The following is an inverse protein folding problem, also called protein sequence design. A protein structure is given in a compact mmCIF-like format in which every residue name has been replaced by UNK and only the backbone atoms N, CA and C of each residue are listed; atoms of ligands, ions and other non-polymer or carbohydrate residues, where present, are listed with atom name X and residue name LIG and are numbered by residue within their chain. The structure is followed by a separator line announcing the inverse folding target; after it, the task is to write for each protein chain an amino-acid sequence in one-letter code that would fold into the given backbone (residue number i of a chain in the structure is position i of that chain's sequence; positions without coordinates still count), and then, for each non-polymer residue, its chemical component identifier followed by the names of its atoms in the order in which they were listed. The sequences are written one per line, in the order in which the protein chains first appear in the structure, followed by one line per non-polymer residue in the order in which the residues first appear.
data_IF_050283965580
#
_entry.id   IF_050283965580
#
_cell.length_a   1.000
_cell.length_b   1.000
_cell.length_c   1.000
_cell.angle_alpha   90.00
_cell.angle_beta   90.00
_cell.angle_gamma   90.00
#
_symmetry.space_group_name_H-M   'P 1'
#
loop_
_entity.id
_entity.type
_entity.pdbx_description
1 polymer ?
#
# COMPACT_ATOMS: atom_id res chain seq x y z
N UNK A 1 35.32 -23.70 0.83
CA UNK A 1 34.85 -23.93 -0.82
C UNK A 1 32.94 -23.79 -0.48
N UNK A 2 32.02 -23.43 0.32
CA UNK A 2 31.21 -23.51 0.20
C UNK A 2 29.93 -21.88 0.05
N UNK A 3 29.76 -21.61 -1.34
CA UNK A 3 29.51 -20.23 -1.80
C UNK A 3 28.35 -20.15 -3.15
N UNK A 4 28.00 -21.78 -3.34
CA UNK A 4 27.58 -22.10 -4.76
C UNK A 4 25.49 -22.39 -4.64
N UNK A 5 25.22 -22.46 -3.44
CA UNK A 5 23.76 -22.97 -3.30
C UNK A 5 22.69 -22.13 -3.07
N UNK A 6 23.47 -21.11 -2.69
CA UNK A 6 22.05 -20.35 -2.03
C UNK A 6 21.32 -19.65 -2.94
N UNK A 7 22.05 -19.01 -4.38
CA UNK A 7 21.55 -17.91 -5.28
C UNK A 7 20.17 -18.94 -6.29
N UNK A 8 20.34 -20.33 -6.19
CA UNK A 8 19.23 -20.97 -7.10
C UNK A 8 17.92 -21.23 -6.12
N UNK A 9 18.32 -21.32 -5.29
CA UNK A 9 17.09 -21.64 -3.92
C UNK A 9 16.11 -20.62 -3.69
N UNK A 10 16.82 -19.38 -3.69
CA UNK A 10 15.93 -17.83 -3.58
C UNK A 10 15.24 -17.74 -5.05
N UNK A 11 16.15 -18.06 -6.63
CA UNK A 11 15.46 -17.74 -7.50
C UNK A 11 13.81 -18.84 -7.96
N UNK A 12 14.38 -19.92 -7.55
CA UNK A 12 12.95 -21.15 -7.29
C UNK A 12 11.76 -20.65 -6.35
N UNK A 13 12.44 -20.54 -5.44
CA UNK A 13 11.25 -19.81 -4.34
C UNK A 13 10.12 -18.38 -4.63
N UNK A 14 10.83 -17.20 -5.29
CA UNK A 14 10.35 -16.37 -6.01
C UNK A 14 9.40 -16.30 -7.48
N UNK A 15 10.07 -17.23 -8.05
CA UNK A 15 8.98 -18.03 -9.15
C UNK A 15 7.29 -18.90 -9.10
N UNK A 16 7.96 -19.48 -8.21
CA UNK A 16 6.47 -20.24 -7.06
C UNK A 16 5.48 -19.24 -6.64
N UNK A 17 6.19 -18.13 -5.98
CA UNK A 17 5.17 -17.14 -5.45
C UNK A 17 4.53 -16.40 -6.16
N UNK A 18 5.51 -15.96 -7.81
CA UNK A 18 4.63 -15.21 -8.60
C UNK A 18 3.34 -15.93 -9.16
N UNK A 19 3.97 -17.12 -9.69
CA UNK A 19 3.32 -18.16 -9.94
C UNK A 19 1.64 -17.85 -9.07
N UNK A 20 1.86 -18.58 -8.06
CA UNK A 20 0.39 -18.15 -7.27
C UNK A 20 -0.36 -17.09 -7.42
N UNK A 21 0.82 -16.12 -7.56
CA UNK A 21 -0.07 -14.47 -7.46
C UNK A 21 -0.51 -14.48 -8.72
N UNK A 22 -0.16 -15.14 -9.71
CA UNK A 22 -0.78 -14.66 -10.84
C UNK A 22 -1.94 -16.08 -10.85
N UNK A 23 -2.05 -16.82 -10.76
CA UNK A 23 -3.07 -17.71 -10.67
C UNK A 23 -4.75 -17.49 -9.77
N UNK A 24 -4.03 -16.95 -8.77
CA UNK A 24 -4.95 -16.41 -7.38
C UNK A 24 -5.16 -15.30 -8.25
N UNK A 25 -4.75 -14.10 -9.26
CA UNK A 25 -5.38 -13.11 -9.29
C UNK A 25 -6.45 -13.05 -10.67
N UNK A 26 -6.41 -14.53 -11.53
CA UNK A 26 -7.21 -15.05 -12.69
C UNK A 26 -8.61 -15.52 -11.99
N UNK A 27 -8.15 -16.06 -11.44
CA UNK A 27 -9.22 -16.98 -10.43
C UNK A 27 -9.81 -16.13 -9.76
N UNK A 28 -9.64 -14.93 -8.81
CA UNK A 28 -10.52 -13.82 -8.46
C UNK A 28 -11.08 -12.73 -9.12
N UNK A 29 -10.17 -12.72 -10.24
CA UNK A 29 -11.04 -11.72 -11.49
C UNK A 29 -12.59 -12.29 -11.80
N UNK A 30 -12.00 -13.42 -12.28
CA UNK A 30 -13.37 -14.51 -12.89
C UNK A 30 -14.49 -14.75 -11.67
N UNK A 31 -13.98 -14.66 -10.29
CA UNK A 31 -14.99 -14.82 -9.16
C UNK A 31 -15.70 -13.02 -9.27
N UNK A 32 -15.14 -12.24 -9.02
CA UNK A 32 -15.67 -10.60 -8.81
C UNK A 32 -16.56 -10.35 -10.02
N UNK A 33 -15.84 -10.97 -11.18
CA UNK A 33 -16.95 -10.49 -12.41
C UNK A 33 -18.11 -11.26 -12.66
N UNK A 34 -18.51 -12.20 -11.73
CA UNK A 34 -19.68 -12.84 -11.32
C UNK A 34 -20.69 -12.13 -10.56
N UNK A 35 -20.48 -11.15 -9.66
CA UNK A 35 -20.70 -10.43 -8.76
C UNK A 35 -22.08 -9.38 -9.37
N UNK A 36 -23.31 -9.58 -9.52
CA UNK A 36 -24.33 -9.18 -9.74
C UNK A 36 -25.23 -8.70 -8.70
N UNK A 37 -25.51 -7.62 -8.60
CA UNK A 37 -26.87 -7.39 -7.67
C UNK A 37 -28.44 -7.89 -8.78
N UNK A 38 -28.57 -8.26 -9.59
CA UNK A 38 -29.74 -8.71 -10.50
C UNK A 38 -29.43 -10.32 -9.93
N UNK A 39 -28.86 -10.72 -9.29
CA UNK A 39 -28.78 -11.97 -8.65
C UNK A 39 -28.46 -12.37 -7.76
N UNK A 40 -28.53 -11.97 -6.13
CA UNK A 40 -27.79 -11.89 -5.03
C UNK A 40 -27.39 -12.87 -4.67
N UNK A 41 -27.88 -14.30 -5.04
CA UNK A 41 -27.34 -15.89 -4.50
C UNK A 41 -26.61 -16.13 -5.51
N UNK A 42 -26.49 -15.68 -6.64
CA UNK A 42 -25.15 -15.82 -7.73
C UNK A 42 -23.98 -15.08 -7.16
N UNK A 43 -24.08 -13.58 -6.82
CA UNK A 43 -23.23 -12.62 -6.34
C UNK A 43 -22.87 -13.37 -4.90
N UNK A 44 -23.70 -13.71 -3.69
CA UNK A 44 -23.02 -14.57 -2.67
C UNK A 44 -22.26 -15.52 -2.73
N UNK A 45 -22.46 -16.60 -4.04
CA UNK A 45 -21.05 -17.21 -4.14
C UNK A 45 -20.24 -17.02 -4.85
N UNK A 46 -20.60 -16.15 -5.90
CA UNK A 46 -19.23 -15.60 -6.76
C UNK A 46 -18.34 -15.46 -5.33
N UNK A 47 -18.73 -14.33 -4.19
CA UNK A 47 -17.45 -13.25 -3.24
C UNK A 47 -17.29 -14.42 -2.44
N UNK A 48 -17.72 -16.31 -2.02
CA UNK A 48 -17.87 -17.17 -1.27
C UNK A 48 -16.63 -17.56 -2.10
N UNK A 49 -16.96 -18.19 -3.20
CA UNK A 49 -15.19 -18.51 -4.09
C UNK A 49 -14.22 -17.08 -4.25
N UNK A 50 -14.36 -16.61 -4.11
CA UNK A 50 -13.35 -15.23 -4.06
C UNK A 50 -12.68 -14.98 -2.91
N UNK A 51 -13.56 -15.27 -1.87
CA UNK A 51 -13.04 -15.58 0.06
C UNK A 51 -12.25 -16.73 0.08
N UNK A 52 -12.96 -18.17 -0.21
CA UNK A 52 -11.77 -19.54 -0.51
C UNK A 52 -10.35 -19.05 -1.56
N UNK A 53 -10.27 -18.52 -2.52
CA UNK A 53 -9.50 -18.52 -3.18
C UNK A 53 -8.12 -17.47 -2.25
N UNK A 54 -8.77 -16.39 -1.34
CA UNK A 54 -7.62 -15.58 -0.72
C UNK A 54 -7.09 -16.12 0.35
N UNK A 55 -7.84 -17.74 1.13
CA UNK A 55 -7.68 -18.21 2.53
C UNK A 55 -6.79 -19.25 1.71
N UNK A 56 -6.67 -20.24 0.70
CA UNK A 56 -6.03 -21.59 -0.01
C UNK A 56 -4.88 -21.12 0.03
N UNK A 57 -4.58 -19.75 -0.94
CA UNK A 57 -2.97 -19.41 -1.59
C UNK A 57 -2.51 -18.46 -0.81
N UNK A 58 -1.22 -18.76 -0.29
CA UNK A 58 -0.09 -18.02 0.68
C UNK A 58 0.23 -17.16 -0.26
N UNK A 59 -0.05 -16.64 -1.82
CA UNK A 59 0.66 -15.98 -2.41
C UNK A 59 0.42 -14.45 -2.28
N UNK A 60 -0.33 -14.21 -1.24
CA UNK A 60 -1.20 -12.73 -0.71
C UNK A 60 -0.13 -12.79 0.67
N UNK A 61 0.94 -11.60 1.03
CA UNK A 61 1.30 -11.09 2.29
C UNK A 61 -0.20 -11.46 2.84
N UNK A 62 0.58 -11.63 4.73
CA UNK A 62 -1.04 -11.74 5.50
C UNK A 62 -2.21 -10.21 5.61
N UNK A 63 -1.10 -9.23 5.73
CA UNK A 63 -2.15 -8.19 6.46
C UNK A 63 -3.11 -7.63 4.73
N UNK A 64 -2.82 -7.56 3.59
CA UNK A 64 -3.14 -7.55 1.87
C UNK A 64 -4.45 -8.94 1.81
N UNK A 65 -4.22 -10.18 2.81
CA UNK A 65 -5.05 -10.85 2.42
C UNK A 65 -6.15 -10.38 3.57
N UNK A 66 -5.84 -9.98 4.60
CA UNK A 66 -6.81 -10.27 5.88
C UNK A 66 -7.82 -8.80 5.13
N UNK A 67 -7.15 -7.43 4.66
CA UNK A 67 -7.97 -6.47 4.47
C UNK A 67 -8.50 -6.76 2.97
N UNK A 68 -8.02 -7.86 2.32
CA UNK A 68 -9.57 -8.28 1.14
C UNK A 68 -10.34 -9.27 1.66
N UNK A 69 -10.15 -9.90 2.33
CA UNK A 69 -11.46 -10.75 3.13
C UNK A 69 -12.24 -9.94 4.12
N UNK A 70 -12.03 -9.03 4.64
CA UNK A 70 -12.67 -7.83 5.19
C UNK A 70 -13.49 -7.42 4.41
N UNK A 71 -12.99 -6.87 3.34
CA UNK A 71 -13.45 -6.14 2.25
C UNK A 71 -14.97 -7.30 1.37
N UNK A 72 -14.49 -8.25 1.64
CA UNK A 72 -15.34 -9.27 0.91
C UNK A 72 -16.27 -9.52 1.71
N UNK A 73 -16.17 -9.38 2.85
CA UNK A 73 -17.08 -9.61 4.01
C UNK A 73 -18.42 -8.20 4.06
N UNK A 74 -17.86 -7.50 4.16
CA UNK A 74 -18.40 -5.78 4.07
C UNK A 74 -19.40 -6.05 2.33
N UNK A 75 -19.09 -6.55 1.43
CA UNK A 75 -19.19 -6.76 -0.07
C UNK A 75 -20.46 -7.51 -0.20
N UNK A 76 -20.58 -8.49 1.00
CA UNK A 76 -22.04 -9.75 1.03
C UNK A 76 -22.91 -8.71 1.69
N UNK A 77 -22.85 -7.67 2.79
CA UNK A 77 -23.47 -7.14 3.41
C UNK A 77 -24.06 -6.01 2.40
N UNK A 78 -23.66 -5.36 1.43
CA UNK A 78 -23.86 -4.29 -0.12
C UNK A 78 -24.65 -5.61 -0.85
N UNK A 79 -24.18 -6.64 -1.14
CA UNK A 79 -25.33 -7.17 -1.70
C UNK A 79 -26.78 -7.60 -1.33
N UNK A 80 -26.80 -8.04 0.20
CA UNK A 80 -27.96 -8.32 0.92
C UNK A 80 -28.86 -6.51 0.92
N UNK A 81 -28.13 -5.18 0.88
CA UNK A 81 -28.55 -3.96 1.40
C UNK A 81 -29.11 -3.80 0.24
N UNK A 82 -28.73 -4.12 -1.31
CA UNK A 82 -28.74 -3.87 -2.91
C UNK A 82 -28.10 -2.62 -3.01
N UNK A 83 -26.96 -2.05 -2.59
CA UNK A 83 -26.21 -0.79 -2.35
C UNK A 83 -25.11 -1.12 -3.67
N UNK A 84 -25.67 -0.77 -4.90
CA UNK A 84 -24.71 -1.12 -6.19
C UNK A 84 -23.69 -0.11 -5.74
N UNK A 85 -23.34 1.37 -5.40
CA UNK A 85 -22.13 2.11 -5.02
C UNK A 85 -20.77 1.78 -4.20
N UNK A 86 -21.75 1.25 -2.92
CA UNK A 86 -20.67 0.32 -1.91
C UNK A 86 -20.08 -0.96 -2.16
N UNK A 87 -21.26 -1.70 -2.63
CA UNK A 87 -20.59 -3.11 -3.54
C UNK A 87 -19.58 -2.81 -4.43
N UNK A 88 -19.49 -1.55 -5.83
CA UNK A 88 -18.66 -1.19 -6.73
C UNK A 88 -17.03 -0.72 -5.78
N UNK A 89 -17.32 -0.18 -4.60
CA UNK A 89 -16.87 0.18 -4.08
C UNK A 89 -15.31 -0.39 -3.43
N UNK A 90 -16.63 -1.88 -2.66
CA UNK A 90 -15.34 -2.77 -2.05
C UNK A 90 -14.82 -3.72 -3.05
N UNK A 91 -15.44 -4.29 -4.04
CA UNK A 91 -14.80 -5.34 -4.80
C UNK A 91 -13.86 -4.27 -5.42
N UNK A 92 -13.84 -2.57 -6.20
CA UNK A 92 -12.88 -1.91 -6.30
C UNK A 92 -11.29 -2.51 -5.27
N UNK A 93 -11.66 -2.24 -3.89
CA UNK A 93 -10.34 -2.12 -3.42
C UNK A 93 -9.83 -3.85 -2.83
N UNK A 94 -10.66 -4.48 -2.81
CA UNK A 94 -10.03 -5.83 -2.67
C UNK A 94 -9.43 -6.21 -4.47
N UNK A 95 -9.67 -5.55 -5.58
CA UNK A 95 -8.90 -5.33 -6.59
C UNK A 95 -7.33 -5.24 -6.38
N UNK A 96 -7.65 -3.72 -6.17
CA UNK A 96 -6.21 -3.38 -6.01
C UNK A 96 -5.31 -3.72 -4.81
N UNK A 97 -5.90 -4.25 -3.88
CA UNK A 97 -5.60 -4.76 -2.74
C UNK A 97 -4.24 -6.24 -3.44
N UNK A 98 -4.81 -6.93 -4.13
CA UNK A 98 -4.10 -7.66 -5.18
C UNK A 98 -3.11 -7.29 -6.26
N UNK A 99 -3.58 -5.84 -6.69
CA UNK A 99 -3.02 -4.82 -7.69
C UNK A 99 -1.54 -4.88 -6.91
N UNK A 100 -1.72 -4.51 -5.45
CA UNK A 100 -0.51 -3.73 -4.34
C UNK A 100 0.76 -5.36 -4.31
N UNK A 101 -0.23 -6.26 -4.41
CA UNK A 101 1.30 -7.77 -4.23
C UNK A 101 1.46 -8.09 -5.60
N UNK A 102 0.87 -7.54 -6.61
CA UNK A 102 1.31 -7.61 -8.02
C UNK A 102 2.36 -6.45 -8.53
N UNK A 103 1.79 -5.23 -8.14
CA UNK A 103 3.35 -4.15 -7.92
C UNK A 103 4.53 -4.56 -7.80
N UNK A 104 4.14 -4.83 -6.11
CA UNK A 104 5.43 -5.19 -5.57
C UNK A 104 6.66 -6.77 -6.10
N UNK A 105 5.70 -7.53 -6.46
CA UNK A 105 6.08 -8.91 -7.24
C UNK A 105 6.70 -8.25 -8.65
N UNK A 106 5.89 -7.32 -9.50
CA UNK A 106 6.70 -6.72 -10.68
C UNK A 106 7.70 -6.33 -10.57
N UNK A 107 8.03 -4.99 -9.22
CA UNK A 107 9.21 -4.29 -9.33
C UNK A 107 10.20 -5.26 -9.11
N UNK A 108 10.21 -6.26 -8.60
CA UNK A 108 11.07 -7.56 -8.27
C UNK A 108 11.54 -8.81 -9.34
N UNK A 109 10.27 -9.02 -10.10
CA UNK A 109 10.36 -9.77 -10.82
C UNK A 109 11.40 -9.56 -12.22
N UNK A 110 11.59 -10.27 -13.21
CA UNK A 110 12.60 -10.68 -14.57
C UNK A 110 12.38 -11.43 -15.38
N UNK A 111 12.25 -10.76 -16.65
CA UNK A 111 12.38 -11.60 -17.63
C UNK A 111 10.73 -12.02 -18.04
N UNK A 112 10.55 -13.17 -18.31
CA UNK A 112 8.96 -13.89 -18.83
C UNK A 112 7.67 -13.63 -17.45
N UNK A 113 8.59 -14.05 -16.24
CA UNK A 113 7.76 -13.56 -15.20
C UNK A 113 6.64 -11.85 -14.73
N UNK A 114 8.12 -11.21 -15.05
CA UNK A 114 7.63 -9.70 -14.90
C UNK A 114 6.76 -9.39 -15.95
N UNK A 115 6.79 -9.87 -17.41
CA UNK A 115 5.70 -9.65 -18.63
C UNK A 115 4.69 -10.21 -18.10
N UNK A 116 4.27 -11.14 -17.16
CA UNK A 116 2.95 -12.00 -16.66
C UNK A 116 2.23 -11.45 -15.50
N UNK A 117 3.33 -10.78 -14.79
CA UNK A 117 3.00 -9.91 -13.17
C UNK A 117 2.11 -8.17 -13.90
N UNK A 118 3.49 -8.26 -14.96
CA UNK A 118 2.85 -6.62 -15.77
C UNK A 118 1.47 -6.44 -16.17
N UNK A 119 1.16 -7.74 -17.06
CA UNK A 119 -0.32 -7.42 -17.32
C UNK A 119 -1.31 -7.47 -16.64
N UNK A 120 -1.27 -8.58 -15.66
CA UNK A 120 -2.34 -8.79 -14.35
C UNK A 120 -2.36 -7.11 -13.77
N UNK A 121 -1.19 -6.75 -13.29
CA UNK A 121 -1.15 -5.29 -12.85
C UNK A 121 -1.77 -4.18 -13.93
N UNK A 122 -1.99 -4.57 -14.98
CA UNK A 122 -2.05 -3.41 -15.76
C UNK A 122 -4.01 -3.54 -15.95
N UNK A 123 -4.02 -4.73 -15.38
CA UNK A 123 -5.73 -5.03 -15.30
C UNK A 123 -6.44 -4.81 -14.25
N UNK A 124 -5.41 -4.97 -13.30
CA UNK A 124 -6.22 -4.69 -12.24
C UNK A 124 -6.09 -3.65 -11.35
N UNK A 125 -5.40 -2.72 -12.33
CA UNK A 125 -5.22 -1.18 -11.85
C UNK A 125 -5.41 -0.12 -12.79
N UNK A 126 -6.19 -0.63 -13.62
CA UNK A 126 -6.17 0.36 -15.09
C UNK A 126 -4.91 0.49 -15.47
N UNK A 127 -4.18 0.66 -15.36
CA UNK A 127 -2.57 1.00 -16.22
C UNK A 127 -2.91 0.78 -17.67
N UNK A 128 -2.03 1.78 -18.48
CA UNK A 128 -2.12 1.65 -19.52
C UNK A 128 -1.02 0.19 -19.83
N UNK A 129 -1.43 -0.69 -21.07
CA UNK A 129 -0.57 -1.46 -20.68
C UNK A 129 0.68 -1.19 -21.80
N UNK A 130 1.28 -0.12 -22.61
CA UNK A 130 2.04 0.74 -23.01
C UNK A 130 3.07 0.74 -21.70
N UNK A 131 2.26 2.00 -21.05
CA UNK A 131 3.13 1.89 -19.97
C UNK A 131 4.01 1.09 -18.82
N UNK A 132 3.06 -0.33 -18.81
CA UNK A 132 3.73 -1.20 -17.95
C UNK A 132 4.56 -1.60 -19.02
N UNK A 133 4.52 -1.88 -20.11
CA UNK A 133 5.63 -2.47 -21.11
C UNK A 133 6.61 -1.72 -21.02
N UNK A 134 6.41 -0.41 -20.73
CA UNK A 134 8.00 1.04 -20.70
C UNK A 134 8.51 0.73 -19.24
N UNK A 135 8.03 0.51 -17.97
CA UNK A 135 8.43 0.19 -16.68
C UNK A 135 9.23 -1.19 -16.45
N UNK A 136 8.69 -2.61 -17.53
CA UNK A 136 9.05 -3.55 -17.29
C UNK A 136 10.60 -3.46 -18.04
N UNK A 137 10.94 -2.53 -18.71
CA UNK A 137 12.12 -2.32 -19.66
C UNK A 137 13.32 -1.70 -18.80
N UNK A 138 12.60 -0.87 -17.73
CA UNK A 138 13.67 0.03 -16.78
C UNK A 138 14.08 -0.27 -15.70
N UNK A 139 14.76 -0.24 -15.23
CA UNK A 139 15.56 -0.40 -13.78
C UNK A 139 14.73 -0.29 -12.67
N UNK A 140 14.68 -1.07 -11.71
CA UNK A 140 13.65 -1.09 -10.82
C UNK A 140 12.60 0.45 -10.09
N UNK A 141 13.87 0.99 -9.97
CA UNK A 141 13.50 2.43 -8.99
C UNK A 141 13.16 3.07 -10.09
N UNK A 142 13.28 3.26 -11.32
CA UNK A 142 12.80 4.30 -12.58
C UNK A 142 11.48 3.46 -12.91
N UNK A 143 11.21 1.97 -12.78
CA UNK A 143 10.23 1.90 -12.90
C UNK A 143 9.56 1.56 -12.14
N UNK A 144 9.73 2.11 -10.68
CA UNK A 144 8.91 2.32 -9.63
C UNK A 144 8.57 3.74 -9.94
N UNK A 145 9.12 4.80 -9.94
CA UNK A 145 9.02 6.29 -10.37
C UNK A 145 7.99 6.51 -11.43
N UNK A 146 8.18 5.71 -12.80
CA UNK A 146 7.23 5.69 -13.50
C UNK A 146 5.42 5.47 -13.68
N UNK A 147 5.88 4.13 -12.55
CA UNK A 147 4.33 3.59 -12.34
C UNK A 147 3.24 4.64 -11.13
N UNK A 148 4.55 4.73 -10.29
CA UNK A 148 3.96 6.18 -9.46
C UNK A 148 3.59 7.23 -10.00
N UNK A 149 4.20 7.72 -10.17
CA UNK A 149 3.76 8.99 -11.21
C UNK A 149 2.45 9.06 -12.18
N UNK A 150 2.12 7.77 -12.35
CA UNK A 150 0.78 7.67 -13.12
C UNK A 150 -0.40 7.26 -12.48
N UNK A 151 -0.07 6.33 -11.16
CA UNK A 151 -1.29 6.49 -9.82
C UNK A 151 -1.58 7.70 -9.54
N UNK A 152 -0.50 8.58 -9.14
CA UNK A 152 -0.32 9.55 -8.48
C UNK A 152 -1.29 10.70 -9.56
N UNK A 153 -1.21 10.75 -10.96
CA UNK A 153 -1.75 11.07 -11.74
C UNK A 153 -3.36 10.64 -11.87
N UNK A 154 -3.21 9.73 -11.79
CA UNK A 154 -5.09 8.98 -11.59
C UNK A 154 -5.71 9.75 -10.33
N UNK A 155 -5.38 9.24 -9.28
CA UNK A 155 -5.52 9.63 -8.37
C UNK A 155 -5.83 11.27 -8.17
N UNK A 156 -5.18 12.14 -8.90
CA UNK A 156 -5.62 13.50 -8.90
C UNK A 156 -6.76 13.56 -9.33
N UNK A 157 -6.71 12.91 -10.70
CA UNK A 157 -8.00 12.72 -11.65
C UNK A 157 -9.14 12.40 -10.96
N UNK A 158 -9.01 11.16 -10.06
CA UNK A 158 -10.24 11.09 -9.06
C UNK A 158 -10.65 11.87 -7.97
N UNK A 159 -9.91 12.34 -7.40
CA UNK A 159 -10.10 13.60 -6.66
C UNK A 159 -10.42 14.66 -6.83
N UNK A 160 -10.17 14.87 -8.04
CA UNK A 160 -10.71 16.39 -9.50
C UNK A 160 -12.26 16.08 -9.31
N UNK A 161 -12.75 14.70 -9.66
CA UNK A 161 -13.66 13.99 -10.07
C UNK A 161 -14.81 13.97 -8.50
N UNK A 162 -14.13 13.76 -7.47
CA UNK A 162 -14.97 13.41 -6.21
C UNK A 162 -15.92 15.29 -6.19
N UNK A 163 -14.68 16.61 -6.58
CA UNK A 163 -15.06 17.33 -6.52
C UNK A 163 -15.95 17.77 -6.88
N UNK A 164 -16.01 17.74 -8.37
CA UNK A 164 -17.19 17.78 -9.86
C UNK A 164 -17.97 17.21 -9.19
N UNK A 165 -18.37 16.34 -8.55
CA UNK A 165 -19.58 15.89 -8.31
C UNK A 165 -20.68 15.97 -8.27
N UNK A 166 -22.17 15.71 -8.81
CA UNK A 166 -23.02 16.31 -8.36
C UNK A 166 -24.13 15.77 -7.07
N UNK A 167 -23.38 14.59 -7.08
CA UNK A 167 -23.86 13.48 -6.37
C UNK A 167 -22.94 12.86 -5.09
N UNK A 168 -23.70 12.47 -3.95
CA UNK A 168 -22.95 11.75 -2.87
C UNK A 168 -22.39 10.25 -3.39
N UNK A 169 -22.97 9.55 -3.96
CA UNK A 169 -22.30 8.02 -4.60
C UNK A 169 -21.41 8.64 -5.84
N UNK A 170 -21.68 9.74 -6.77
CA UNK A 170 -20.96 9.96 -7.90
C UNK A 170 -19.12 10.30 -7.09
N UNK A 171 -19.65 11.04 -5.94
CA UNK A 171 -18.29 11.28 -5.51
C UNK A 171 -17.14 10.32 -4.40
N UNK A 172 -18.82 9.42 -3.76
CA UNK A 172 -18.26 8.15 -2.79
C UNK A 172 -16.98 7.62 -3.93
N UNK A 173 -17.68 6.85 -5.21
CA UNK A 173 -16.93 5.82 -5.95
C UNK A 173 -15.69 6.75 -6.47
N UNK A 174 -15.46 7.74 -7.04
CA UNK A 174 -14.47 8.66 -7.01
C UNK A 174 -13.25 8.88 -6.39
N UNK A 175 -13.67 8.75 -4.64
CA UNK A 175 -12.65 9.19 -3.88
C UNK A 175 -12.67 7.65 -3.35
N UNK A 176 -13.79 6.71 -3.57
CA UNK A 176 -12.86 4.92 -3.14
C UNK A 176 -12.25 4.88 -4.53
N UNK A 177 -12.33 5.04 -5.48
CA UNK A 177 -11.11 5.10 -6.55
C UNK A 177 -9.95 5.62 -6.49
N UNK A 178 -9.45 6.93 -5.93
CA UNK A 178 -8.44 7.49 -5.35
C UNK A 178 -7.34 7.11 -4.53
N UNK A 179 -8.46 6.61 -3.04
CA UNK A 179 -7.89 5.64 -2.33
C UNK A 179 -7.65 4.36 -2.50
N UNK A 180 -8.20 3.68 -3.40
CA UNK A 180 -7.87 2.02 -4.20
C UNK A 180 -6.48 2.22 -4.95
N UNK A 181 -6.10 3.50 -5.51
CA UNK A 181 -4.90 3.82 -6.37
C UNK A 181 -3.84 4.45 -4.65
N UNK A 182 -3.95 4.63 -3.93
CA UNK A 182 -3.49 5.41 -3.16
C UNK A 182 -2.34 3.94 -2.44
N UNK A 183 -3.62 2.89 -1.83
CA UNK A 183 -2.99 1.55 -1.82
C UNK A 183 -1.58 0.51 -2.34
N UNK A 184 -1.86 1.17 -3.60
CA UNK A 184 -1.27 0.84 -4.43
C UNK A 184 0.63 1.37 -4.04
N UNK A 185 0.58 2.09 -3.46
CA UNK A 185 1.81 3.12 -3.81
C UNK A 185 2.28 3.88 -2.23
N UNK A 186 1.21 3.49 -1.08
CA UNK A 186 1.46 4.02 -0.04
C UNK A 186 2.94 3.55 0.57
N UNK A 187 3.42 2.75 0.28
CA UNK A 187 4.81 2.81 1.08
C UNK A 187 5.78 3.38 0.06
N UNK A 188 5.68 4.28 -0.47
CA UNK A 188 6.55 5.32 -1.62
C UNK A 188 7.00 5.85 -0.26
N UNK A 189 8.38 6.25 -0.50
CA UNK A 189 9.76 7.20 0.72
C UNK A 189 8.97 8.70 0.97
N UNK A 190 8.23 8.78 -0.47
CA UNK A 190 7.84 10.09 -0.66
C UNK A 190 6.34 10.37 -0.63
N UNK A 191 5.25 9.42 -0.07
CA UNK A 191 4.12 9.78 0.64
C UNK A 191 3.78 10.48 2.24
N UNK A 192 3.37 11.73 1.83
CA UNK A 192 3.19 12.36 2.96
C UNK A 192 1.49 11.96 3.68
N UNK A 193 0.85 10.89 2.71
CA UNK A 193 -1.13 10.99 3.00
C UNK A 193 -0.55 9.54 3.82
N UNK A 194 -1.60 9.37 4.00
CA UNK A 194 -1.74 8.10 5.46
C UNK A 194 -3.58 7.57 4.50
N UNK A 195 -3.50 5.96 4.87
CA UNK A 195 -4.77 5.54 4.28
C UNK A 195 -6.10 6.61 5.00
N UNK A 196 -5.60 6.76 6.44
CA UNK A 196 -6.76 7.42 7.56
C UNK A 196 -7.23 8.72 6.91
N UNK A 197 -6.58 9.89 5.89
CA UNK A 197 -7.40 10.53 5.66
C UNK A 197 -7.82 10.14 4.01
N UNK A 198 -7.90 9.45 3.59
CA UNK A 198 -8.91 9.08 2.45
C UNK A 198 -10.36 8.24 3.22
N UNK A 199 -10.30 7.80 4.05
CA UNK A 199 -11.32 7.04 4.67
C UNK A 199 -12.13 8.07 5.51
N UNK A 200 -11.49 8.79 6.34
CA UNK A 200 -11.77 10.34 6.99
C UNK A 200 -12.94 11.09 5.78
N UNK A 201 -12.59 11.29 4.32
CA UNK A 201 -13.17 11.71 3.18
C UNK A 201 -14.11 10.87 2.90
N UNK A 202 -14.16 9.89 2.74
CA UNK A 202 -14.82 8.54 2.47
C UNK A 202 -16.20 8.66 3.39
N UNK A 203 -15.89 8.76 5.11
CA UNK A 203 -17.02 8.81 5.94
C UNK A 203 -17.40 10.06 6.11
N UNK A 204 -17.05 11.55 5.77
CA UNK A 204 -17.67 12.67 5.38
C UNK A 204 -18.77 12.68 4.23
N UNK A 205 -18.34 12.16 3.07
CA UNK A 205 -19.35 11.57 2.10
C UNK A 205 -20.45 10.84 2.40
N UNK A 206 -20.20 9.87 3.14
CA UNK A 206 -21.10 8.84 3.42
C UNK A 206 -22.54 9.29 4.64
N UNK A 207 -21.78 9.88 5.65
CA UNK A 207 -22.85 10.75 6.08
C UNK A 207 -23.37 12.31 6.50
N UNK A 208 -22.61 12.45 4.72
CA UNK A 208 -23.58 13.57 4.19
C UNK A 208 -23.02 15.16 4.16
N UNK A 209 -21.36 15.01 5.42
CA UNK A 209 -21.08 16.09 5.78
C UNK A 209 -20.54 17.30 4.76
N UNK A 210 -19.67 18.14 5.15
CA UNK A 210 -19.04 19.01 3.98
C UNK A 210 -17.47 18.36 4.00
N UNK A 211 -17.47 17.29 2.17
CA UNK A 211 -16.07 16.69 2.41
C UNK A 211 -15.30 17.34 1.17
N UNK A 212 -15.53 18.41 0.83
CA UNK A 212 -15.00 19.53 -0.21
C UNK A 212 -13.54 19.52 0.13
N UNK A 213 -13.45 20.55 1.42
CA UNK A 213 -12.16 20.73 1.51
C UNK A 213 -11.42 19.64 2.26
N UNK A 214 -11.63 18.64 2.13
CA UNK A 214 -10.60 17.42 3.09
C UNK A 214 -10.27 16.66 1.61
N UNK A 215 -11.15 17.00 0.76
CA UNK A 215 -10.62 16.33 -0.44
C UNK A 215 -9.64 17.55 -1.47
N UNK A 216 -10.05 18.51 -1.06
CA UNK A 216 -9.49 19.82 -1.91
C UNK A 216 -7.53 19.18 -1.18
N UNK A 217 -7.61 19.16 0.33
CA UNK A 217 -6.71 19.02 1.10
C UNK A 217 -5.80 17.55 0.32
N UNK A 218 -6.55 16.54 0.15
CA UNK A 218 -5.52 15.49 -0.40
C UNK A 218 -5.38 15.83 -1.52
N UNK A 219 -6.18 16.54 -2.69
CA UNK A 219 -5.80 16.69 -3.83
C UNK A 219 -4.17 17.34 -3.94
N UNK A 220 -4.25 18.46 -3.21
CA UNK A 220 -2.89 19.62 -3.13
C UNK A 220 -1.73 18.47 -2.45
N UNK A 221 -1.71 17.51 -1.67
CA UNK A 221 -0.64 16.98 -1.85
C UNK A 221 -0.37 15.56 -2.63
N UNK A 222 -1.31 15.20 -3.14
CA UNK A 222 -1.28 13.95 -4.04
C UNK A 222 -0.44 15.22 -4.75
N UNK A 223 -1.00 15.97 -5.78
CA UNK A 223 0.08 17.17 -6.42
C UNK A 223 1.42 17.79 -6.07
N UNK A 224 1.38 17.64 -5.29
CA UNK A 224 2.68 18.26 -4.24
C UNK A 224 4.06 17.12 -4.28
N UNK A 225 3.23 15.78 -4.07
CA UNK A 225 3.93 14.66 -4.19
C UNK A 225 4.48 14.27 -5.38
N UNK A 226 3.15 14.61 -6.68
CA UNK A 226 4.12 14.27 -7.91
C UNK A 226 4.68 14.73 -8.58
N UNK A 227 5.05 16.38 -8.06
CA UNK A 227 5.92 17.07 -8.51
C UNK A 227 7.42 17.14 -7.91
N UNK A 228 7.40 16.59 -6.86
CA UNK A 228 8.58 16.09 -5.93
C UNK A 228 9.30 14.79 -6.58
N UNK A 229 8.38 13.44 -7.24
CA UNK A 229 8.70 12.49 -8.07
C UNK A 229 9.34 12.90 -9.23
N UNK A 230 8.61 14.05 -9.99
CA UNK A 230 9.28 14.65 -11.63
C UNK A 230 10.11 15.28 -11.58
N UNK A 231 10.96 16.24 -10.13
CA UNK A 231 12.09 16.87 -9.89
C UNK A 231 13.11 16.09 -9.40
N UNK A 232 12.91 14.63 -8.90
CA UNK A 232 13.80 13.60 -8.70
C UNK A 232 14.13 12.69 -10.24
N UNK A 233 13.59 13.06 -11.31
CA UNK A 233 13.69 12.30 -12.56
C UNK A 233 14.42 13.48 -13.32
N UNK A 234 14.08 14.39 -13.17
CA UNK A 234 15.07 15.69 -13.78
C UNK A 234 16.37 16.01 -13.11
N UNK A 235 16.62 15.95 -12.25
CA UNK A 235 18.35 15.74 -11.34
C UNK A 235 19.11 14.51 -11.41
N UNK A 236 18.71 13.47 -12.11
CA UNK A 236 19.01 12.26 -11.95
C UNK A 236 19.35 12.31 -13.91
N UNK A 237 19.00 12.96 -14.91
CA UNK A 237 19.16 13.28 -16.03
C UNK A 237 20.58 13.61 -16.45
N UNK A 238 21.55 12.86 -16.76
CA UNK A 238 23.01 12.99 -16.71
C UNK A 238 23.29 14.06 -17.38
N UNK A 239 23.71 15.51 -16.85
CA UNK A 239 24.24 16.93 -17.17
C UNK A 239 24.74 16.84 -18.46
N UNK A 240 24.52 17.36 -20.20
CA UNK A 240 25.16 17.50 -21.31
C UNK A 240 26.08 17.46 -20.64
N UNK A 241 27.00 16.99 -21.32
CA UNK A 241 28.82 16.20 -20.89
C UNK A 241 29.67 17.91 -21.21
N UNK A 242 29.40 18.84 -19.87
CA UNK A 242 30.23 20.03 -20.34
C UNK A 242 31.94 19.82 -20.37
N UNK A 243 32.62 20.43 -21.47
CA UNK A 243 33.66 19.71 -21.98
C UNK A 243 34.91 20.04 -20.85
N UNK A 244 35.51 18.90 -20.42
CA UNK A 244 36.46 19.02 -19.47
C UNK A 244 37.54 20.22 -19.74
N UNK A 245 37.28 21.26 -18.67
CA UNK A 245 38.67 21.96 -18.70
C UNK A 245 40.09 21.50 -18.47
N UNK A 246 41.15 21.56 -18.99
CA UNK A 246 42.42 21.29 -18.74
C UNK A 246 42.60 21.02 -17.25
N UNK A 247 43.77 20.19 -16.90
CA UNK A 247 44.09 19.62 -15.74
C UNK A 247 44.84 20.69 -14.94
N UNK A 248 44.29 21.54 -13.84
CA UNK A 248 45.41 21.76 -13.12
C UNK A 248 46.07 21.13 -12.18
N UNK A 249 47.16 21.42 -11.89
CA UNK A 249 48.39 20.78 -10.91
C UNK A 249 47.33 20.17 -9.56
N UNK A 250 47.38 19.75 -8.81
CA UNK A 250 46.86 19.21 -7.61
C UNK A 250 47.66 20.08 -6.37
N UNK A 251 46.90 21.11 -5.00
CA UNK A 251 47.51 21.00 -3.88
C UNK A 251 48.03 19.83 -2.70
N UNK A 252 48.25 19.96 -2.07
CA UNK A 252 48.96 19.13 -1.17
C UNK A 252 47.79 18.16 -0.31
N UNK A 253 47.73 17.08 -0.08
CA UNK A 253 47.20 16.21 1.24
C UNK A 253 47.15 17.66 2.24
N UNK A 254 45.23 16.74 3.24
CA UNK A 254 45.51 17.53 4.45
C UNK A 254 44.73 16.32 4.91
N UNK A 255 44.88 15.51 6.30
CA UNK A 255 44.26 14.34 6.94
C UNK A 255 42.34 14.55 6.87
N UNK A 256 42.08 13.63 6.19
CA UNK A 256 41.15 14.07 6.48
C UNK A 256 40.70 12.98 8.44
N UNK A 257 39.87 13.14 9.02
CA UNK A 257 39.46 12.98 9.97
C UNK A 257 38.26 11.56 9.51
N UNK A 258 38.55 10.65 10.18
CA UNK A 258 37.45 9.58 10.20
C UNK A 258 35.81 9.95 10.79
N UNK A 259 34.62 9.12 9.53
CA UNK A 259 33.64 9.63 10.48
C UNK A 259 32.84 8.53 11.69
N UNK A 260 32.46 8.98 12.39
CA UNK A 260 32.01 7.51 13.92
C UNK A 260 31.40 6.62 13.06
N UNK A 261 31.87 5.47 13.86
CA UNK A 261 31.11 4.30 13.26
C UNK A 261 29.62 4.22 14.26
N UNK A 262 28.58 4.05 13.49
CA UNK A 262 27.37 4.07 14.08
C UNK A 262 27.13 2.94 15.30
N UNK A 263 26.73 3.87 16.29
CA UNK A 263 26.74 2.70 17.55
C UNK A 263 25.62 1.71 17.44
N UNK A 264 25.70 0.96 18.17
CA UNK A 264 24.79 -0.77 18.45
C UNK A 264 23.04 0.34 18.49
N UNK A 265 22.17 -0.19 18.26
CA UNK A 265 20.78 -0.23 18.18
C UNK A 265 20.36 -0.09 19.46
N UNK A 266 21.29 -0.89 20.84
CA UNK A 266 20.61 -1.01 21.77
C UNK A 266 21.08 0.37 22.96
N UNK A 267 21.50 1.37 22.13
CA UNK A 267 21.41 2.36 23.71
C UNK A 267 20.45 3.72 23.47
N UNK A 268 19.27 3.36 22.47
CA UNK A 268 18.35 4.79 22.43
C UNK A 268 16.62 4.09 23.28
N UNK A 269 17.05 2.91 23.97
CA UNK A 269 15.87 3.18 25.03
C UNK A 269 15.82 3.29 26.55
N UNK A 270 16.77 4.50 27.20
CA UNK A 270 16.20 4.98 28.62
C UNK A 270 15.63 6.08 28.63
N UNK A 271 14.73 6.09 28.01
CA UNK A 271 13.79 7.04 28.38
C UNK A 271 12.48 6.31 28.18
N UNK A 272 11.45 6.31 29.18
CA UNK A 272 10.66 5.80 29.89
C UNK A 272 9.51 5.57 28.57
N UNK A 273 8.42 5.12 28.62
CA UNK A 273 6.95 5.47 27.53
C UNK A 273 6.57 7.09 27.82
N UNK A 274 6.05 7.25 26.75
CA UNK A 274 5.63 8.49 27.09
C UNK A 274 4.31 8.77 28.27
N UNK A 275 4.38 9.73 28.63
CA UNK A 275 2.97 9.78 29.91
C UNK A 275 1.93 9.70 29.76
N UNK A 276 1.09 10.02 28.32
CA UNK A 276 0.04 9.42 28.10
C UNK A 276 -0.33 8.48 28.03
N UNK A 277 0.92 7.48 26.96
CA UNK A 277 0.74 6.07 26.56
C UNK A 277 0.78 5.17 27.83
N UNK A 278 1.54 5.09 28.68
CA UNK A 278 1.36 4.87 30.07
C UNK A 278 0.10 4.87 30.47
N UNK A 279 -0.67 5.94 30.85
CA UNK A 279 -1.68 6.17 31.30
C UNK A 279 -2.82 5.28 30.05
N UNK A 280 -2.61 5.07 29.60
CA UNK A 280 -3.94 4.67 28.57
C UNK A 280 -3.88 3.44 28.81
N UNK A 281 -2.32 2.45 28.88
CA UNK A 281 -2.14 1.01 28.66
C UNK A 281 -2.53 0.60 29.93
N UNK A 282 -2.20 1.72 31.53
CA UNK A 282 -2.95 0.85 32.62
C UNK A 282 -4.37 0.60 32.75
N UNK A 283 -5.40 1.41 31.47
CA UNK A 283 -6.60 1.08 31.49
C UNK A 283 -7.00 -0.63 31.09
N UNK A 284 -5.89 -0.93 29.89
CA UNK A 284 -6.28 -2.28 29.59
C UNK A 284 -6.12 -3.41 30.48
N UNK A 285 -7.37 -4.35 30.22
CA UNK A 285 -6.96 -5.68 30.77
C UNK A 285 -6.18 -6.74 30.41
N UNK A 286 -4.86 -6.28 30.60
CA UNK A 286 -4.19 -7.26 29.84
C UNK A 286 -2.55 -7.45 31.19
N UNK A 287 -1.94 -8.27 30.88
CA UNK A 287 -0.94 -8.72 32.15
C UNK A 287 0.25 -7.59 31.67
N UNK A 288 1.08 -6.96 33.39
CA UNK A 288 1.94 -5.97 33.16
C UNK A 288 2.65 -6.32 31.74
N UNK A 289 3.75 -7.64 31.62
CA UNK A 289 4.32 -7.80 30.66
C UNK A 289 4.04 -7.31 29.29
N UNK A 290 2.64 -7.57 28.69
CA UNK A 290 2.10 -7.67 27.50
C UNK A 290 1.83 -6.04 27.40
N UNK A 291 1.28 -5.65 28.80
CA UNK A 291 1.17 -3.82 28.85
C UNK A 291 2.78 -3.55 28.32
N UNK A 292 3.55 -3.46 28.70
CA UNK A 292 5.06 -2.92 27.96
C UNK A 292 5.50 -3.60 26.49
N UNK A 293 5.10 -4.74 26.50
CA UNK A 293 5.52 -5.11 25.13
C UNK A 293 4.76 -4.16 24.11
N UNK A 294 3.34 -4.08 24.16
CA UNK A 294 2.56 -3.14 23.54
C UNK A 294 2.85 -1.94 23.33
N UNK A 295 2.99 -0.88 24.28
CA UNK A 295 3.76 0.45 24.27
C UNK A 295 5.37 0.04 24.19
N UNK A 296 6.01 -0.90 23.60
CA UNK A 296 7.48 -0.13 23.18
C UNK A 296 7.07 -0.64 21.80
N UNK A 297 5.73 -1.55 21.20
CA UNK A 297 5.60 -1.72 20.02
C UNK A 297 4.81 -0.40 19.63
N UNK A 298 4.06 0.18 19.73
CA UNK A 298 3.26 1.29 19.38
C UNK A 298 3.97 2.72 19.53
N UNK A 299 5.34 2.70 20.38
CA UNK A 299 6.30 3.71 20.50
C UNK A 299 7.12 3.46 19.19
N UNK A 300 7.79 2.17 18.85
CA UNK A 300 8.43 1.81 17.84
C UNK A 300 7.79 2.52 16.53
N UNK A 301 6.76 1.91 16.63
CA UNK A 301 5.55 2.32 15.33
C UNK A 301 5.27 3.73 15.22
N UNK A 302 5.68 4.47 15.86
CA UNK A 302 5.24 6.12 16.37
C UNK A 302 3.63 6.31 16.74
N UNK A 303 3.33 5.48 17.12
CA UNK A 303 1.89 6.17 17.67
C UNK A 303 2.50 6.70 19.44
N UNK A 304 1.87 7.38 19.65
CA UNK A 304 2.12 8.74 20.87
C UNK A 304 0.91 8.01 21.78
N UNK A 305 -0.21 7.50 21.14
CA UNK A 305 -1.09 6.73 22.13
C UNK A 305 -2.09 5.46 21.64
N UNK A 306 -2.99 5.28 22.48
CA UNK A 306 -3.64 3.94 22.57
C UNK A 306 -4.42 3.98 21.32
N UNK A 307 -5.01 5.20 21.86
CA UNK A 307 -5.97 5.66 20.92
C UNK A 307 -6.18 5.84 19.66
N UNK A 308 -5.16 6.75 19.35
CA UNK A 308 -4.57 7.14 17.94
C UNK A 308 -4.48 5.31 17.26
N UNK A 309 -3.64 4.50 18.17
CA UNK A 309 -3.52 3.12 17.16
C UNK A 309 -5.16 2.66 17.08
N UNK A 310 -5.93 2.16 18.07
CA UNK A 310 -7.00 1.64 17.85
C UNK A 310 -8.21 2.45 17.40
N UNK A 311 -8.09 4.03 16.56
CA UNK A 311 -8.45 4.67 15.58
C UNK A 311 -7.74 3.61 14.41
N UNK A 312 -6.37 3.83 14.28
CA UNK A 312 -6.21 3.14 13.08
C UNK A 312 -6.20 1.25 13.08
N UNK A 313 -6.74 0.86 13.89
CA UNK A 313 -6.96 -0.86 14.45
C UNK A 313 -8.15 -0.72 13.95
N UNK A 314 -9.56 -0.19 14.49
CA UNK A 314 -10.81 -0.61 14.10
C UNK A 314 -11.09 -0.32 12.61
N UNK A 315 -10.38 0.64 12.21
CA UNK A 315 -10.57 1.02 10.39
C UNK A 315 -9.74 -0.16 9.78
N UNK A 316 -8.76 -1.10 10.08
CA UNK A 316 -8.11 -2.03 9.73
C UNK A 316 -7.89 -3.16 10.97
N UNK A 317 -8.98 -3.77 11.02
CA UNK A 317 -9.12 -5.16 11.88
C UNK A 317 -7.88 -5.89 11.75
N UNK A 318 -6.55 -5.92 10.80
CA UNK A 318 -5.52 -6.34 10.68
C UNK A 318 -4.52 -5.85 12.07
N UNK A 319 -4.74 -4.96 13.09
CA UNK A 319 -4.13 -4.01 14.05
C UNK A 319 -4.26 -5.14 15.51
N UNK A 320 -5.86 -5.57 15.46
CA UNK A 320 -6.30 -7.03 16.70
C UNK A 320 -5.28 -8.24 15.96
N UNK A 321 -5.04 -8.12 14.88
CA UNK A 321 -4.30 -9.43 14.46
C UNK A 321 -2.86 -9.06 14.67
N UNK A 322 -2.21 -8.09 15.15
CA UNK A 322 -0.89 -7.74 15.18
C UNK A 322 -1.19 -7.91 17.14
N UNK A 323 -1.84 -7.60 17.67
CA UNK A 323 -1.93 -7.57 19.51
C UNK A 323 -2.27 -8.59 19.68
N UNK A 324 -2.99 -9.82 18.90
CA UNK A 324 -2.63 -10.87 19.10
C UNK A 324 -1.86 -12.13 18.73
N UNK A 325 -0.79 -11.74 17.96
CA UNK A 325 0.45 -12.21 17.18
C UNK A 325 1.40 -11.73 18.25
N UNK A 326 1.29 -10.59 19.13
CA UNK A 326 2.04 -10.50 20.20
C UNK A 326 1.77 -11.09 21.23
N UNK A 327 0.45 -11.44 22.00
CA UNK A 327 -0.41 -11.98 22.90
C UNK A 327 -0.07 -13.90 22.27
N UNK A 328 0.31 -14.36 21.41
CA UNK A 328 0.46 -15.47 21.70
C UNK A 328 1.94 -15.85 21.16
N UNK A 329 2.73 -14.85 20.71
CA UNK A 329 4.18 -14.81 20.74
C UNK A 329 5.09 -14.97 21.98
N UNK A 330 4.31 -14.80 23.14
CA UNK A 330 5.00 -14.62 24.73
C UNK A 330 4.86 -16.05 24.84
#
# INVERSE_FOLDING_TARGET
MRRGLVLPFALVLSLALAAGLTELYDGLEAALGQVRLENPAQAVNALNRAQSLLREEGALPPVLRDAALTFLQEARQFVAQKSAVDLEARLLLVRHLVGKALYDAFLQAQGEEKAALGQRLARATGLPPALVAQARSAPPEEARRLLEARYLQAMAEDLGQALAAQSRPQAYLALARAYARYLIVQDSPQSRLKAQDFVQALALVSTGQPFRPEVQRLLGQVQAWRQDLLRLQTDQAPSPTEAAPPPTPAPASQPQASPPRPGSVGALFTGGLPEGLEEELSFLALEPETKTRLGEALQALGYGSVLDWLAVADEVRGALALAQLYVESG
#
